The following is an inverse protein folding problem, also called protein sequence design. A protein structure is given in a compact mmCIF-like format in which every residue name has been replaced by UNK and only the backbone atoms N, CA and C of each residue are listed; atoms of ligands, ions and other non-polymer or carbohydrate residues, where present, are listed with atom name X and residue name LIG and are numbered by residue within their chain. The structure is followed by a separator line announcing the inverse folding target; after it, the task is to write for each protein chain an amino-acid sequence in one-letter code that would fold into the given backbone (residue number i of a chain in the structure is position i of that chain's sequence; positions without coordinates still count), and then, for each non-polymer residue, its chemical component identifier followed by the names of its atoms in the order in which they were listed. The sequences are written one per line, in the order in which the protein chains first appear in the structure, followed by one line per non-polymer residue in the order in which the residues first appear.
data_IF_267789857654
#
_entry.id   IF_267789857654
#
_cell.length_a   1.000
_cell.length_b   1.000
_cell.length_c   1.000
_cell.angle_alpha   90.00
_cell.angle_beta   90.00
_cell.angle_gamma   90.00
#
_symmetry.space_group_name_H-M   'P 1'
#
loop_
_entity.id
_entity.type
_entity.pdbx_description
1 polymer ?
2 polymer ?
3 non-polymer ?
4 non-polymer ?
5 non-polymer ?
6 water ?
#
# COMPACT_ATOMS: atom_id res chain seq x y z
N UNK A 3 -16.96 1.13 -4.89
CA UNK A 3 -15.79 1.93 -4.54
C UNK A 3 -15.98 2.59 -3.18
N UNK A 4 -15.10 2.28 -2.24
CA UNK A 4 -15.19 2.82 -0.88
C UNK A 4 -14.50 4.16 -0.69
N UNK A 5 -13.75 4.64 -1.71
CA UNK A 5 -13.09 5.94 -1.66
C UNK A 5 -13.63 6.82 -2.78
N UNK A 6 -14.23 7.95 -2.41
CA UNK A 6 -14.81 8.88 -3.37
C UNK A 6 -14.06 10.19 -3.33
N UNK A 7 -13.55 10.61 -4.49
CA UNK A 7 -12.78 11.84 -4.62
C UNK A 7 -13.61 12.97 -5.22
N UNK A 8 -13.19 14.22 -4.93
CA UNK A 8 -13.82 15.42 -5.45
C UNK A 8 -13.61 15.57 -6.97
N UNK A 9 -14.44 16.41 -7.59
CA UNK A 9 -14.44 16.61 -9.04
C UNK A 9 -13.22 17.28 -9.63
N UNK A 10 -13.10 17.21 -10.97
CA UNK A 10 -12.00 17.82 -11.72
C UNK A 10 -11.84 19.31 -11.40
N UNK A 11 -10.60 19.78 -11.36
CA UNK A 11 -10.27 21.17 -11.06
C UNK A 11 -9.59 21.83 -12.24
N UNK A 12 -9.96 23.10 -12.50
CA UNK A 12 -9.34 23.95 -13.50
C UNK A 12 -8.87 25.14 -12.69
N UNK A 13 -7.56 25.24 -12.49
CA UNK A 13 -6.98 26.24 -11.61
C UNK A 13 -5.93 27.10 -12.27
N UNK A 14 -5.79 28.34 -11.79
CA UNK A 14 -4.85 29.30 -12.36
C UNK A 14 -3.43 29.05 -11.86
N UNK A 15 -2.40 29.30 -12.69
CA UNK A 15 -1.01 29.16 -12.21
C UNK A 15 -0.77 30.15 -11.06
N UNK A 16 -0.02 29.71 -10.06
CA UNK A 16 0.29 30.53 -8.90
C UNK A 16 -0.73 30.44 -7.79
N UNK A 17 -1.92 29.86 -8.05
CA UNK A 17 -2.97 29.73 -7.04
C UNK A 17 -2.79 28.42 -6.26
N UNK A 18 -3.76 28.08 -5.40
CA UNK A 18 -3.72 26.87 -4.62
C UNK A 18 -4.95 26.05 -4.94
N UNK A 19 -4.94 24.77 -4.56
CA UNK A 19 -6.11 23.91 -4.74
C UNK A 19 -6.14 22.87 -3.64
N UNK A 20 -7.36 22.49 -3.24
CA UNK A 20 -7.59 21.45 -2.24
C UNK A 20 -8.46 20.37 -2.87
N UNK A 21 -8.03 19.12 -2.72
CA UNK A 21 -8.76 17.95 -3.20
C UNK A 21 -9.23 17.16 -2.00
N UNK A 22 -10.37 16.47 -2.13
CA UNK A 22 -10.88 15.66 -1.02
C UNK A 22 -11.06 14.22 -1.40
N UNK A 23 -11.03 13.35 -0.38
CA UNK A 23 -11.16 11.91 -0.55
C UNK A 23 -12.00 11.41 0.63
N UNK A 24 -13.24 10.99 0.36
CA UNK A 24 -14.16 10.55 1.40
C UNK A 24 -14.32 9.05 1.39
N UNK A 25 -14.18 8.43 2.57
CA UNK A 25 -14.32 7.00 2.71
C UNK A 25 -15.69 6.60 3.24
N UNK A 26 -16.13 5.41 2.81
CA UNK A 26 -17.37 4.80 3.25
C UNK A 26 -17.07 3.35 3.63
N UNK A 27 -17.84 2.81 4.59
CA UNK A 27 -17.67 1.42 5.03
C UNK A 27 -16.60 1.12 6.05
N UNK A 28 -15.64 2.04 6.24
CA UNK A 28 -14.56 1.88 7.22
C UNK A 28 -14.17 3.26 7.74
N UNK A 29 -13.52 3.31 8.92
CA UNK A 29 -13.06 4.55 9.54
C UNK A 29 -11.66 4.90 9.04
N UNK A 30 -11.47 6.11 8.45
CA UNK A 30 -10.12 6.51 8.00
C UNK A 30 -9.14 6.57 9.17
N UNK A 31 -9.66 6.81 10.39
CA UNK A 31 -8.86 6.84 11.62
C UNK A 31 -7.99 5.58 11.74
N UNK A 32 -8.54 4.41 11.36
CA UNK A 32 -7.87 3.11 11.49
C UNK A 32 -6.96 2.72 10.34
N UNK A 33 -6.57 3.68 9.47
CA UNK A 33 -5.76 3.35 8.29
C UNK A 33 -4.66 4.38 8.04
N UNK A 34 -3.82 4.10 7.02
CA UNK A 34 -2.89 5.07 6.47
C UNK A 34 -3.54 5.52 5.17
N UNK A 35 -3.71 6.84 5.00
CA UNK A 35 -4.27 7.39 3.77
C UNK A 35 -3.14 8.07 3.01
N UNK A 36 -2.93 7.67 1.74
CA UNK A 36 -1.89 8.27 0.91
C UNK A 36 -2.48 9.05 -0.24
N UNK A 37 -1.69 9.95 -0.81
CA UNK A 37 -2.00 10.67 -2.03
C UNK A 37 -0.91 10.32 -3.04
N UNK A 38 -1.31 10.08 -4.30
CA UNK A 38 -0.42 9.65 -5.38
C UNK A 38 -0.71 10.53 -6.59
N UNK A 39 0.35 11.08 -7.19
CA UNK A 39 0.27 11.93 -8.37
C UNK A 39 0.60 11.14 -9.64
N UNK A 40 -0.15 11.41 -10.72
CA UNK A 40 0.17 10.80 -12.00
C UNK A 40 -0.01 11.81 -13.11
N UNK A 41 1.13 12.32 -13.61
CA UNK A 41 1.13 13.27 -14.72
C UNK A 41 0.66 12.55 -15.99
N UNK A 42 0.09 13.26 -17.01
CA UNK A 42 -0.41 12.54 -18.20
C UNK A 42 0.60 11.58 -18.85
N UNK A 43 0.21 10.30 -18.98
CA UNK A 43 1.00 9.20 -19.58
C UNK A 43 2.32 8.91 -18.85
N UNK A 44 2.44 9.36 -17.59
CA UNK A 44 3.64 9.17 -16.79
C UNK A 44 3.42 8.23 -15.60
N UNK A 45 4.44 8.02 -14.79
CA UNK A 45 4.38 7.09 -13.67
C UNK A 45 3.67 7.59 -12.44
N UNK A 46 3.46 6.68 -11.47
CA UNK A 46 2.84 7.01 -10.20
C UNK A 46 3.91 7.61 -9.31
N UNK A 47 3.55 8.69 -8.60
CA UNK A 47 4.45 9.37 -7.67
C UNK A 47 3.79 9.45 -6.30
N UNK A 48 4.34 8.76 -5.30
CA UNK A 48 3.80 8.83 -3.94
C UNK A 48 4.11 10.21 -3.36
N UNK A 49 3.08 10.93 -2.95
CA UNK A 49 3.24 12.27 -2.38
C UNK A 49 3.52 12.18 -0.89
N UNK A 50 2.69 11.45 -0.19
CA UNK A 50 2.81 11.31 1.25
C UNK A 50 1.67 10.52 1.83
N UNK A 51 1.70 10.34 3.15
CA UNK A 51 0.64 9.61 3.82
C UNK A 51 0.34 10.25 5.14
N UNK A 52 -0.93 10.11 5.56
CA UNK A 52 -1.35 10.59 6.87
C UNK A 52 -1.91 9.42 7.66
N UNK A 53 -1.63 9.41 8.96
CA UNK A 53 -2.21 8.46 9.89
C UNK A 53 -3.27 9.31 10.60
N UNK A 54 -4.57 9.21 10.24
CA UNK A 54 -5.56 10.09 10.86
C UNK A 54 -5.81 9.88 12.35
N UNK A 55 -5.34 8.76 12.93
CA UNK A 55 -5.52 8.51 14.36
C UNK A 55 -4.71 9.52 15.20
N UNK A 56 -3.50 9.87 14.71
CA UNK A 56 -2.64 10.80 15.44
C UNK A 56 -2.28 12.05 14.64
N UNK A 57 -2.71 12.10 13.37
CA UNK A 57 -2.41 13.23 12.50
C UNK A 57 -1.00 13.25 11.94
N UNK A 58 -0.25 12.16 12.14
CA UNK A 58 1.13 12.10 11.64
C UNK A 58 1.17 12.13 10.12
N UNK A 59 2.01 13.00 9.58
CA UNK A 59 2.19 13.12 8.14
C UNK A 59 3.63 12.86 7.75
N UNK A 60 3.81 12.17 6.62
CA UNK A 60 5.14 11.94 6.06
C UNK A 60 5.03 12.20 4.57
N UNK A 61 6.05 12.84 3.99
CA UNK A 61 6.02 13.20 2.57
C UNK A 61 7.28 12.78 1.87
N UNK A 62 7.17 12.58 0.55
CA UNK A 62 8.38 12.36 -0.25
C UNK A 62 9.05 13.76 -0.27
N UNK A 63 10.38 13.85 -0.04
CA UNK A 63 11.06 15.17 -0.06
C UNK A 63 10.79 16.04 -1.30
N UNK A 64 10.50 15.43 -2.47
CA UNK A 64 10.21 16.14 -3.72
C UNK A 64 8.96 17.02 -3.58
N UNK A 65 8.04 16.65 -2.66
CA UNK A 65 6.79 17.38 -2.44
C UNK A 65 6.80 18.37 -1.29
N UNK A 66 7.92 18.48 -0.56
CA UNK A 66 8.03 19.44 0.53
C UNK A 66 8.01 20.86 -0.07
N UNK A 67 7.08 21.67 0.39
CA UNK A 67 6.88 23.01 -0.16
C UNK A 67 5.91 23.05 -1.33
N UNK A 68 5.26 21.91 -1.63
CA UNK A 68 4.26 21.81 -2.70
C UNK A 68 2.97 21.22 -2.16
N UNK A 69 3.07 20.09 -1.45
CA UNK A 69 1.91 19.38 -0.96
C UNK A 69 1.80 19.34 0.54
N UNK A 70 0.55 19.41 1.02
CA UNK A 70 0.19 19.29 2.43
C UNK A 70 -0.98 18.32 2.48
N UNK A 71 -0.93 17.38 3.43
CA UNK A 71 -2.00 16.41 3.60
C UNK A 71 -2.65 16.61 4.96
N UNK A 72 -4.00 16.60 5.00
CA UNK A 72 -4.74 16.68 6.24
C UNK A 72 -5.84 15.65 6.23
N UNK A 73 -6.46 15.45 7.38
CA UNK A 73 -7.57 14.52 7.48
C UNK A 73 -8.54 14.97 8.55
N UNK A 74 -9.79 14.55 8.41
CA UNK A 74 -10.84 14.86 9.36
C UNK A 74 -11.54 13.54 9.62
N UNK A 75 -11.24 12.91 10.77
CA UNK A 75 -11.87 11.63 11.12
C UNK A 75 -13.40 11.78 11.28
N UNK A 76 -13.87 12.95 11.77
CA UNK A 76 -15.30 13.22 11.99
C UNK A 76 -16.14 13.11 10.71
N UNK A 77 -15.60 13.61 9.58
CA UNK A 77 -16.27 13.54 8.28
C UNK A 77 -15.69 12.41 7.41
N UNK A 78 -14.75 11.62 7.97
CA UNK A 78 -14.11 10.48 7.29
C UNK A 78 -13.49 10.91 5.95
N UNK A 79 -12.83 12.07 5.94
CA UNK A 79 -12.26 12.62 4.71
C UNK A 79 -10.79 12.98 4.87
N UNK A 80 -10.00 12.69 3.84
CA UNK A 80 -8.59 13.08 3.75
C UNK A 80 -8.51 14.16 2.67
N UNK A 81 -7.55 15.08 2.80
CA UNK A 81 -7.39 16.18 1.86
C UNK A 81 -5.97 16.32 1.36
N UNK A 82 -5.83 16.84 0.14
CA UNK A 82 -4.53 17.16 -0.43
C UNK A 82 -4.58 18.63 -0.79
N UNK A 83 -3.58 19.38 -0.34
CA UNK A 83 -3.47 20.81 -0.58
C UNK A 83 -2.22 21.03 -1.42
N UNK A 84 -2.39 21.65 -2.59
CA UNK A 84 -1.28 21.97 -3.49
C UNK A 84 -1.10 23.46 -3.55
N UNK A 85 0.14 23.92 -3.40
CA UNK A 85 0.46 25.35 -3.38
C UNK A 85 1.13 25.82 -4.66
N UNK A 86 1.06 27.14 -4.93
CA UNK A 86 1.74 27.84 -6.04
C UNK A 86 1.76 27.00 -7.32
N UNK A 87 0.57 26.68 -7.83
CA UNK A 87 0.40 25.80 -8.98
C UNK A 87 1.16 26.18 -10.23
N UNK A 88 1.76 25.16 -10.88
CA UNK A 88 2.49 25.32 -12.15
C UNK A 88 2.06 24.20 -13.08
N UNK A 89 2.45 24.27 -14.38
CA UNK A 89 2.13 23.24 -15.37
C UNK A 89 2.55 21.84 -14.90
N UNK A 90 3.64 21.74 -14.14
CA UNK A 90 4.14 20.49 -13.58
C UNK A 90 3.17 19.81 -12.62
N UNK A 91 2.17 20.56 -12.11
CA UNK A 91 1.15 20.05 -11.20
C UNK A 91 -0.06 19.48 -11.92
N UNK A 92 -0.17 19.71 -13.26
CA UNK A 92 -1.27 19.15 -14.04
C UNK A 92 -1.12 17.65 -14.01
N UNK A 93 -2.10 16.95 -13.42
CA UNK A 93 -2.02 15.51 -13.20
C UNK A 93 -3.31 14.99 -12.64
N UNK A 94 -3.44 13.66 -12.61
CA UNK A 94 -4.52 12.99 -11.91
C UNK A 94 -3.94 12.67 -10.53
N UNK A 95 -4.70 12.99 -9.48
CA UNK A 95 -4.30 12.72 -8.10
C UNK A 95 -5.23 11.68 -7.54
N UNK A 96 -4.65 10.62 -6.99
CA UNK A 96 -5.42 9.54 -6.37
C UNK A 96 -5.22 9.56 -4.88
N UNK A 97 -6.25 9.19 -4.14
CA UNK A 97 -6.09 8.91 -2.72
C UNK A 97 -6.13 7.38 -2.61
N UNK A 98 -5.50 6.83 -1.59
CA UNK A 98 -5.45 5.39 -1.42
C UNK A 98 -5.35 5.03 0.04
N UNK A 99 -5.70 3.79 0.35
CA UNK A 99 -5.62 3.28 1.71
C UNK A 99 -4.73 2.05 1.71
N UNK A 100 -3.93 1.92 2.75
CA UNK A 100 -3.13 0.72 2.97
C UNK A 100 -1.68 0.92 3.29
N UNK A 101 -1.09 -0.11 3.89
CA UNK A 101 0.33 -0.12 4.20
C UNK A 101 1.01 -1.23 3.39
N UNK A 102 0.51 -2.47 3.50
CA UNK A 102 1.02 -3.62 2.74
C UNK A 102 0.35 -3.62 1.38
N UNK A 103 0.71 -2.62 0.57
CA UNK A 103 0.10 -2.38 -0.73
C UNK A 103 -1.17 -1.56 -0.57
N UNK A 104 -1.51 -0.80 -1.60
CA UNK A 104 -2.72 0.02 -1.59
C UNK A 104 -3.83 -0.78 -2.28
N UNK A 105 -4.67 -1.44 -1.48
CA UNK A 105 -5.75 -2.25 -2.03
C UNK A 105 -6.94 -1.38 -2.44
N UNK A 106 -7.09 -0.20 -1.80
CA UNK A 106 -8.21 0.71 -2.05
C UNK A 106 -7.69 1.96 -2.73
N UNK A 107 -8.31 2.36 -3.84
CA UNK A 107 -7.95 3.58 -4.55
C UNK A 107 -9.20 4.37 -4.83
N UNK A 108 -9.07 5.69 -4.80
CA UNK A 108 -10.14 6.58 -5.24
C UNK A 108 -10.16 6.54 -6.77
N UNK A 109 -11.16 7.19 -7.39
CA UNK A 109 -11.28 7.20 -8.85
C UNK A 109 -10.31 8.18 -9.51
N UNK A 110 -9.68 9.03 -8.70
CA UNK A 110 -8.76 10.04 -9.18
C UNK A 110 -9.44 11.37 -9.42
N UNK A 111 -8.67 12.45 -9.28
CA UNK A 111 -9.14 13.82 -9.52
C UNK A 111 -8.15 14.47 -10.47
N UNK A 112 -8.64 14.91 -11.62
CA UNK A 112 -7.81 15.61 -12.59
C UNK A 112 -7.67 17.06 -12.15
N UNK A 113 -6.43 17.54 -12.08
CA UNK A 113 -6.13 18.94 -11.79
C UNK A 113 -5.47 19.47 -13.05
N UNK A 114 -6.11 20.46 -13.69
CA UNK A 114 -5.57 21.10 -14.89
C UNK A 114 -5.17 22.53 -14.52
N UNK A 115 -3.89 22.85 -14.66
CA UNK A 115 -3.39 24.20 -14.40
C UNK A 115 -3.50 24.95 -15.73
N UNK A 116 -4.25 26.06 -15.75
CA UNK A 116 -4.46 26.87 -16.95
C UNK A 116 -3.17 27.60 -17.37
N UNK A 117 -3.18 28.19 -18.57
CA UNK A 117 -2.03 28.91 -19.11
C UNK A 117 -1.72 30.19 -18.34
N UNK A 118 -0.45 30.58 -18.35
CA UNK A 118 0.02 31.80 -17.72
C UNK A 118 1.22 31.62 -16.81
N UNK A 119 1.81 32.74 -16.41
CA UNK A 119 2.95 32.75 -15.50
C UNK A 119 2.52 32.64 -14.05
N UNK A 120 3.45 32.22 -13.20
CA UNK A 120 3.20 32.08 -11.77
C UNK A 120 3.47 30.70 -11.20
N UNK A 121 3.62 30.65 -9.89
CA UNK A 121 3.88 29.42 -9.14
C UNK A 121 5.34 29.00 -9.11
N UNK A 122 5.62 27.91 -8.36
CA UNK A 122 6.95 27.33 -8.20
C UNK A 122 6.86 25.82 -7.91
N UNK A 123 7.91 25.08 -8.27
CA UNK A 123 7.99 23.64 -8.05
C UNK A 123 8.18 23.23 -6.60
N UNK A 124 8.77 24.13 -5.81
CA UNK A 124 9.03 23.91 -4.39
C UNK A 124 10.23 24.70 -3.88
N UNK A 134 15.80 7.66 -1.68
CA UNK A 134 15.67 6.28 -2.13
C UNK A 134 15.46 6.20 -3.64
N UNK A 135 16.14 5.24 -4.29
CA UNK A 135 16.02 5.00 -5.73
C UNK A 135 15.40 3.61 -5.97
N UNK A 136 14.32 3.59 -6.76
CA UNK A 136 13.62 2.36 -7.14
C UNK A 136 13.82 2.16 -8.64
N UNK A 137 14.62 1.16 -9.03
CA UNK A 137 14.90 0.89 -10.44
C UNK A 137 14.04 -0.23 -10.99
N UNK A 138 13.04 0.13 -11.80
CA UNK A 138 12.14 -0.83 -12.42
C UNK A 138 12.53 -1.04 -13.86
N UNK A 139 12.78 -2.31 -14.23
CA UNK A 139 13.17 -2.67 -15.59
C UNK A 139 12.33 -3.83 -16.12
N UNK A 140 12.03 -3.87 -17.44
CA UNK A 140 12.33 -2.84 -18.46
C UNK A 140 11.26 -1.74 -18.44
N UNK A 141 11.53 -0.56 -19.02
CA UNK A 141 10.52 0.51 -19.07
C UNK A 141 9.38 0.13 -20.03
N UNK A 142 9.71 -0.65 -21.07
CA UNK A 142 8.76 -1.13 -22.07
C UNK A 142 8.96 -2.63 -22.26
N UNK A 143 7.85 -3.38 -22.33
CA UNK A 143 7.91 -4.83 -22.52
C UNK A 143 6.91 -5.28 -23.58
N UNK A 144 7.43 -5.71 -24.74
CA UNK A 144 6.64 -6.22 -25.86
C UNK A 144 6.62 -7.74 -25.68
N UNK A 145 5.43 -8.28 -25.39
CA UNK A 145 5.24 -9.71 -25.09
C UNK A 145 4.63 -10.50 -26.22
N UNK A 146 4.93 -11.81 -26.23
CA UNK A 146 4.29 -12.77 -27.10
C UNK A 146 3.25 -13.40 -26.17
N UNK A 147 1.95 -13.37 -26.53
CA UNK A 147 0.95 -14.00 -25.67
C UNK A 147 1.28 -15.49 -25.48
N UNK A 148 1.19 -15.96 -24.25
CA UNK A 148 1.52 -17.34 -23.90
C UNK A 148 2.91 -17.49 -23.30
N UNK A 149 3.77 -16.45 -23.42
CA UNK A 149 5.13 -16.46 -22.89
C UNK A 149 5.14 -16.12 -21.40
N UNK A 150 6.32 -16.33 -20.78
CA UNK A 150 6.57 -15.96 -19.38
C UNK A 150 7.12 -14.52 -19.45
N UNK A 151 6.41 -13.57 -18.81
CA UNK A 151 6.82 -12.18 -18.77
C UNK A 151 7.41 -11.90 -17.40
N UNK A 152 8.59 -11.23 -17.35
CA UNK A 152 9.27 -10.90 -16.09
C UNK A 152 9.58 -9.41 -16.02
N UNK A 153 9.25 -8.82 -14.86
CA UNK A 153 9.48 -7.41 -14.56
C UNK A 153 10.29 -7.36 -13.27
N UNK A 154 11.37 -6.57 -13.25
CA UNK A 154 12.25 -6.48 -12.11
C UNK A 154 12.20 -5.14 -11.42
N UNK A 155 12.46 -5.14 -10.10
CA UNK A 155 12.56 -3.94 -9.29
C UNK A 155 13.68 -4.07 -8.28
N UNK A 156 14.62 -3.12 -8.33
CA UNK A 156 15.77 -3.06 -7.43
C UNK A 156 15.70 -1.77 -6.62
N UNK A 157 15.75 -1.90 -5.28
CA UNK A 157 15.72 -0.77 -4.37
C UNK A 157 17.14 -0.42 -3.91
N UNK A 158 17.41 0.88 -3.65
CA UNK A 158 18.71 1.37 -3.18
C UNK A 158 18.93 1.12 -1.68
N UNK A 159 17.85 0.75 -0.96
CA UNK A 159 17.86 0.44 0.47
C UNK A 159 17.03 -0.82 0.72
N UNK A 160 17.31 -1.51 1.84
CA UNK A 160 16.60 -2.74 2.22
C UNK A 160 15.12 -2.46 2.42
N UNK A 161 14.24 -3.31 1.87
CA UNK A 161 12.79 -3.08 1.99
C UNK A 161 12.10 -4.02 2.98
N UNK A 162 12.89 -4.76 3.76
CA UNK A 162 12.38 -5.70 4.74
C UNK A 162 12.06 -5.03 6.05
N UNK A 163 11.00 -5.52 6.71
CA UNK A 163 10.59 -5.10 8.05
C UNK A 163 9.88 -6.28 8.69
N UNK A 164 10.21 -6.58 9.97
CA UNK A 164 9.66 -7.71 10.72
C UNK A 164 9.87 -9.06 9.98
N UNK A 165 10.98 -9.16 9.26
CA UNK A 165 11.32 -10.36 8.48
C UNK A 165 10.49 -10.58 7.23
N UNK A 166 9.81 -9.52 6.73
CA UNK A 166 8.96 -9.57 5.53
C UNK A 166 9.35 -8.45 4.58
N UNK A 167 9.28 -8.71 3.27
CA UNK A 167 9.66 -7.70 2.27
C UNK A 167 8.47 -6.87 1.87
N UNK A 168 8.50 -5.57 2.19
CA UNK A 168 7.40 -4.66 1.87
C UNK A 168 7.52 -4.16 0.43
N UNK A 169 7.38 -5.10 -0.51
CA UNK A 169 7.42 -4.83 -1.96
C UNK A 169 6.08 -5.25 -2.55
N UNK A 170 5.42 -4.34 -3.25
CA UNK A 170 4.10 -4.60 -3.80
C UNK A 170 4.07 -4.31 -5.29
N UNK A 171 3.15 -4.96 -6.00
CA UNK A 171 3.00 -4.80 -7.44
C UNK A 171 1.59 -4.40 -7.81
N UNK A 172 1.47 -3.47 -8.77
CA UNK A 172 0.21 -2.93 -9.26
C UNK A 172 0.08 -3.07 -10.76
N UNK A 173 -1.16 -3.13 -11.24
CA UNK A 173 -1.51 -3.16 -12.65
C UNK A 173 -2.40 -1.93 -12.90
N UNK A 174 -2.11 -1.17 -13.96
CA UNK A 174 -2.94 -0.03 -14.30
C UNK A 174 -3.28 -0.05 -15.77
N UNK A 175 -4.58 -0.12 -16.07
CA UNK A 175 -5.06 -0.09 -17.45
C UNK A 175 -5.46 1.34 -17.79
N UNK A 176 -5.44 1.69 -19.09
CA UNK A 176 -5.76 3.02 -19.60
C UNK A 176 -7.07 3.56 -19.02
N UNK A 177 -7.00 4.79 -18.49
CA UNK A 177 -8.12 5.52 -17.90
C UNK A 177 -8.71 4.89 -16.65
N UNK A 178 -7.92 4.09 -15.94
CA UNK A 178 -8.36 3.43 -14.71
C UNK A 178 -7.39 3.69 -13.56
N UNK A 179 -7.83 3.59 -12.29
CA UNK A 179 -6.86 3.68 -11.19
C UNK A 179 -6.06 2.37 -11.14
N UNK A 180 -4.84 2.38 -10.53
CA UNK A 180 -4.08 1.12 -10.38
C UNK A 180 -4.84 0.12 -9.51
N UNK A 181 -4.49 -1.16 -9.66
CA UNK A 181 -5.08 -2.27 -8.92
C UNK A 181 -3.94 -3.06 -8.28
N UNK A 182 -4.06 -3.40 -6.99
CA UNK A 182 -3.04 -4.18 -6.30
C UNK A 182 -3.06 -5.63 -6.78
N UNK A 183 -1.90 -6.16 -7.17
CA UNK A 183 -1.77 -7.54 -7.64
C UNK A 183 -1.12 -8.43 -6.60
N UNK A 184 0.04 -7.98 -6.09
CA UNK A 184 0.88 -8.73 -5.15
C UNK A 184 1.27 -7.78 -4.02
N UNK A 185 1.24 -8.29 -2.79
CA UNK A 185 1.69 -7.53 -1.63
C UNK A 185 2.68 -8.37 -0.86
N UNK A 186 3.54 -7.71 -0.07
CA UNK A 186 4.53 -8.40 0.79
C UNK A 186 5.40 -9.35 -0.05
N UNK A 187 5.85 -8.83 -1.23
CA UNK A 187 6.70 -9.47 -2.25
C UNK A 187 6.13 -10.66 -3.01
N UNK A 188 5.40 -11.56 -2.33
CA UNK A 188 4.94 -12.81 -2.95
C UNK A 188 3.48 -13.20 -2.70
N UNK A 189 2.73 -12.37 -1.96
CA UNK A 189 1.35 -12.72 -1.64
C UNK A 189 0.38 -12.22 -2.67
N UNK A 190 -0.43 -13.13 -3.23
CA UNK A 190 -1.42 -12.82 -4.24
C UNK A 190 -2.63 -12.13 -3.62
N UNK A 191 -3.00 -10.96 -4.16
CA UNK A 191 -4.16 -10.22 -3.68
C UNK A 191 -5.43 -11.00 -4.05
N UNK A 192 -6.43 -10.99 -3.15
CA UNK A 192 -7.70 -11.68 -3.36
C UNK A 192 -8.33 -11.25 -4.68
N UNK A 193 -8.73 -12.24 -5.48
CA UNK A 193 -9.35 -12.03 -6.79
C UNK A 193 -8.41 -11.90 -7.96
N UNK A 194 -7.08 -11.95 -7.71
CA UNK A 194 -6.08 -11.85 -8.77
C UNK A 194 -5.75 -13.26 -9.30
N UNK A 195 -5.71 -13.46 -10.65
CA UNK A 195 -5.40 -14.81 -11.18
C UNK A 195 -4.02 -15.34 -10.78
N UNK A 196 -3.91 -16.67 -10.63
CA UNK A 196 -2.70 -17.40 -10.25
C UNK A 196 -1.53 -17.25 -11.24
N UNK A 197 -1.78 -16.70 -12.46
CA UNK A 197 -0.70 -16.49 -13.43
C UNK A 197 0.26 -15.37 -12.98
N UNK A 198 -0.19 -14.54 -12.01
CA UNK A 198 0.62 -13.47 -11.40
C UNK A 198 1.31 -14.03 -10.17
N UNK A 199 2.63 -13.88 -10.10
CA UNK A 199 3.40 -14.31 -8.94
C UNK A 199 4.53 -13.33 -8.69
N UNK A 200 4.94 -13.24 -7.43
CA UNK A 200 6.00 -12.35 -7.01
C UNK A 200 7.08 -13.10 -6.25
N UNK A 201 8.32 -12.65 -6.40
CA UNK A 201 9.46 -13.24 -5.70
C UNK A 201 10.50 -12.19 -5.37
N UNK A 202 11.38 -12.51 -4.42
CA UNK A 202 12.45 -11.62 -4.01
C UNK A 202 12.47 -11.31 -2.52
N UNK A 203 13.56 -10.68 -2.09
CA UNK A 203 13.79 -10.25 -0.71
C UNK A 203 14.84 -9.14 -0.64
N UNK A 204 14.76 -8.33 0.42
CA UNK A 204 15.67 -7.22 0.71
C UNK A 204 15.69 -6.09 -0.32
N UNK A 205 16.42 -6.24 -1.45
CA UNK A 205 16.49 -5.16 -2.44
C UNK A 205 16.11 -5.57 -3.88
N UNK A 206 16.11 -6.88 -4.22
CA UNK A 206 15.82 -7.36 -5.57
C UNK A 206 14.53 -8.15 -5.66
N UNK A 207 13.63 -7.74 -6.57
CA UNK A 207 12.29 -8.33 -6.72
C UNK A 207 11.87 -8.52 -8.15
N UNK A 208 10.98 -9.49 -8.37
CA UNK A 208 10.46 -9.82 -9.69
C UNK A 208 8.97 -10.11 -9.68
N UNK A 209 8.25 -9.57 -10.67
CA UNK A 209 6.86 -9.88 -10.93
C UNK A 209 6.88 -10.79 -12.14
N UNK A 210 6.24 -11.96 -12.04
CA UNK A 210 6.14 -12.90 -13.14
C UNK A 210 4.69 -13.04 -13.58
N UNK A 211 4.44 -12.95 -14.89
CA UNK A 211 3.11 -13.15 -15.48
C UNK A 211 3.32 -14.34 -16.40
N UNK A 212 2.76 -15.50 -16.03
CA UNK A 212 2.98 -16.73 -16.79
C UNK A 212 1.78 -17.67 -16.79
N UNK A 213 1.14 -17.91 -17.97
CA UNK A 213 1.41 -17.30 -19.27
C UNK A 213 0.75 -15.93 -19.42
N UNK A 214 1.38 -15.00 -20.15
CA UNK A 214 0.81 -13.67 -20.37
C UNK A 214 -0.43 -13.79 -21.29
N UNK A 215 -1.51 -13.10 -20.91
CA UNK A 215 -2.75 -13.13 -21.67
C UNK A 215 -3.10 -11.73 -22.18
N UNK A 216 -3.99 -11.64 -23.18
CA UNK A 216 -4.35 -10.36 -23.81
C UNK A 216 -4.83 -9.32 -22.83
N UNK A 217 -5.57 -9.73 -21.79
CA UNK A 217 -6.09 -8.79 -20.79
C UNK A 217 -5.02 -8.30 -19.80
N UNK A 218 -3.75 -8.74 -19.97
CA UNK A 218 -2.63 -8.32 -19.12
C UNK A 218 -1.93 -7.07 -19.68
N UNK A 219 -2.39 -6.57 -20.84
CA UNK A 219 -1.87 -5.34 -21.44
C UNK A 219 -2.23 -4.21 -20.49
N UNK A 220 -1.21 -3.56 -19.94
CA UNK A 220 -1.35 -2.52 -18.91
C UNK A 220 0.04 -2.01 -18.57
N UNK A 221 0.10 -1.04 -17.64
CA UNK A 221 1.37 -0.54 -17.11
C UNK A 221 1.46 -1.11 -15.69
N UNK A 222 2.61 -1.68 -15.37
CA UNK A 222 2.85 -2.29 -14.06
C UNK A 222 3.81 -1.45 -13.23
N UNK A 223 3.57 -1.39 -11.92
CA UNK A 223 4.43 -0.63 -11.02
C UNK A 223 4.76 -1.44 -9.78
N UNK A 224 6.01 -1.36 -9.33
CA UNK A 224 6.37 -1.94 -8.04
C UNK A 224 6.34 -0.76 -7.06
N UNK A 225 6.36 -1.06 -5.77
CA UNK A 225 6.37 -0.04 -4.73
C UNK A 225 6.91 -0.63 -3.43
N UNK A 226 7.73 0.15 -2.71
CA UNK A 226 8.18 -0.29 -1.39
C UNK A 226 7.39 0.51 -0.34
N UNK A 227 7.20 -0.06 0.85
CA UNK A 227 6.50 0.67 1.90
C UNK A 227 7.00 0.41 3.33
N UNK A 228 8.16 -0.30 3.50
CA UNK A 228 8.67 -0.57 4.85
C UNK A 228 8.98 0.71 5.62
N UNK A 229 9.57 1.70 4.92
CA UNK A 229 9.91 3.00 5.50
C UNK A 229 9.56 4.08 4.49
N UNK A 230 9.31 5.30 4.98
CA UNK A 230 9.00 6.43 4.09
C UNK A 230 10.30 6.89 3.39
N UNK A 231 10.27 7.32 2.10
CA UNK A 231 9.08 7.44 1.23
C UNK A 231 8.67 6.10 0.63
N UNK A 232 7.35 5.90 0.43
CA UNK A 232 6.81 4.66 -0.14
C UNK A 232 6.87 4.75 -1.67
N UNK A 233 8.10 4.80 -2.19
CA UNK A 233 8.41 5.03 -3.58
C UNK A 233 7.96 3.96 -4.55
N UNK A 234 7.37 4.40 -5.66
CA UNK A 234 7.00 3.53 -6.78
C UNK A 234 8.16 3.45 -7.75
N UNK A 235 8.26 2.30 -8.42
CA UNK A 235 9.17 2.12 -9.54
C UNK A 235 8.64 2.96 -10.70
N UNK A 236 9.49 3.20 -11.69
CA UNK A 236 9.16 4.01 -12.86
C UNK A 236 8.08 3.47 -13.77
N UNK A 237 7.75 2.19 -13.62
CA UNK A 237 6.73 1.55 -14.42
C UNK A 237 7.25 0.74 -15.60
N UNK A 238 6.43 -0.22 -16.03
CA UNK A 238 6.71 -1.06 -17.21
C UNK A 238 5.44 -1.08 -18.03
N UNK A 239 5.49 -0.53 -19.26
CA UNK A 239 4.34 -0.54 -20.14
C UNK A 239 4.38 -1.87 -20.88
N UNK A 240 3.45 -2.77 -20.54
CA UNK A 240 3.38 -4.10 -21.15
C UNK A 240 2.39 -4.08 -22.31
N UNK A 241 2.87 -4.42 -23.52
CA UNK A 241 2.03 -4.45 -24.70
C UNK A 241 2.27 -5.74 -25.46
N UNK A 242 1.29 -6.14 -26.27
CA UNK A 242 1.46 -7.32 -27.12
C UNK A 242 2.41 -6.87 -28.25
N UNK A 243 3.38 -7.72 -28.60
CA UNK A 243 4.31 -7.40 -29.68
C UNK A 243 3.56 -7.05 -30.99
N UNK A 244 4.10 -6.09 -31.74
CA UNK A 244 3.53 -5.62 -33.01
C UNK A 244 4.60 -5.84 -34.09
N UNK A 245 4.64 -7.04 -34.73
CA UNK A 245 5.67 -7.27 -35.76
C UNK A 245 5.28 -6.69 -37.12
N UNK B 5 -17.87 -18.29 17.58
CA UNK B 5 -17.51 -18.14 16.18
C UNK B 5 -16.43 -19.11 15.74
N UNK B 6 -16.44 -19.47 14.44
CA UNK B 6 -15.45 -20.34 13.79
C UNK B 6 -14.10 -19.59 13.70
N UNK B 7 -12.98 -20.33 13.58
CA UNK B 7 -11.65 -19.73 13.44
C UNK B 7 -11.52 -19.16 12.02
N UNK B 8 -10.93 -17.95 11.87
CA UNK B 8 -10.72 -17.35 10.55
C UNK B 8 -9.83 -18.26 9.71
N UNK B 9 -10.23 -18.50 8.45
CA UNK B 9 -9.48 -19.36 7.53
C UNK B 9 -8.61 -18.57 6.54
N UNK B 10 -8.89 -17.27 6.42
CA UNK B 10 -8.20 -16.38 5.49
C UNK B 10 -6.89 -15.78 5.95
N UNK B 11 -6.35 -14.88 5.11
CA UNK B 11 -5.08 -14.20 5.32
C UNK B 11 -5.25 -12.84 6.02
N UNK B 12 -4.18 -12.38 6.69
CA UNK B 12 -4.16 -11.12 7.40
C UNK B 12 -3.02 -10.24 6.90
N UNK B 13 -3.23 -8.93 7.00
CA UNK B 13 -2.24 -7.93 6.64
C UNK B 13 -2.06 -7.00 7.81
N UNK B 14 -0.96 -6.24 7.83
CA UNK B 14 -0.75 -5.20 8.83
C UNK B 14 -1.36 -3.92 8.27
N UNK B 15 -2.25 -3.28 9.03
CA UNK B 15 -2.84 -2.02 8.58
C UNK B 15 -1.87 -0.84 8.82
N UNK B 16 -1.11 -0.90 9.93
CA UNK B 16 -0.17 0.14 10.32
C UNK B 16 1.08 -0.50 10.96
N UNK B 17 2.11 0.32 11.20
CA UNK B 17 3.34 -0.11 11.87
C UNK B 17 3.00 -0.69 13.24
N UNK B 18 3.72 -1.75 13.64
CA UNK B 18 3.56 -2.34 14.97
C UNK B 18 4.03 -1.28 15.98
N UNK B 19 3.20 -1.01 17.00
CA UNK B 19 3.52 0.02 17.97
C UNK B 19 3.89 -0.55 19.32
N UNK B 20 4.98 -0.04 19.90
CA UNK B 20 5.44 -0.45 21.23
C UNK B 20 4.74 0.41 22.26
N UNK B 21 4.20 -0.21 23.31
CA UNK B 21 3.55 0.52 24.40
C UNK B 21 4.63 0.88 25.42
N UNK B 22 4.25 1.60 26.49
CA UNK B 22 5.19 1.97 27.54
C UNK B 22 5.21 0.92 28.67
N UNK B 23 4.53 -0.24 28.45
CA UNK B 23 4.45 -1.35 29.40
C UNK B 23 4.93 -2.71 28.85
N UNK B 24 5.95 -2.67 27.99
CA UNK B 24 6.59 -3.85 27.40
C UNK B 24 5.74 -4.72 26.50
N UNK B 25 4.69 -4.15 25.88
CA UNK B 25 3.82 -4.88 24.96
C UNK B 25 3.83 -4.20 23.60
N UNK B 26 3.27 -4.87 22.59
CA UNK B 26 3.15 -4.31 21.26
C UNK B 26 1.70 -4.36 20.80
N UNK B 27 1.29 -3.40 19.97
CA UNK B 27 -0.05 -3.33 19.42
C UNK B 27 0.08 -3.61 17.93
N UNK B 28 -0.61 -4.64 17.48
CA UNK B 28 -0.61 -5.11 16.10
C UNK B 28 -2.01 -4.83 15.54
N UNK B 29 -2.09 -3.99 14.50
CA UNK B 29 -3.35 -3.64 13.86
C UNK B 29 -3.48 -4.46 12.60
N UNK B 30 -4.35 -5.48 12.62
CA UNK B 30 -4.51 -6.42 11.52
C UNK B 30 -5.74 -6.21 10.66
N UNK B 31 -5.59 -6.48 9.37
CA UNK B 31 -6.64 -6.36 8.36
C UNK B 31 -6.92 -7.75 7.80
N UNK B 32 -8.19 -8.16 7.82
CA UNK B 32 -8.60 -9.48 7.36
C UNK B 32 -8.99 -9.52 5.89
N UNK B 33 -8.51 -10.56 5.16
CA UNK B 33 -8.75 -10.73 3.73
C UNK B 33 -9.77 -11.82 3.35
N UNK B 34 -10.17 -12.65 4.31
CA UNK B 34 -11.15 -13.71 4.08
C UNK B 34 -12.59 -13.23 3.94
N UNK B 35 -13.50 -14.18 3.65
CA UNK B 35 -14.94 -13.90 3.44
C UNK B 35 -15.83 -14.57 4.51
N UNK B 36 -15.23 -15.11 5.59
CA UNK B 36 -15.94 -15.83 6.65
C UNK B 36 -16.18 -15.05 7.95
N UNK B 37 -16.08 -13.71 7.92
CA UNK B 37 -16.33 -12.89 9.13
C UNK B 37 -17.84 -12.87 9.45
N UNK B 38 -18.27 -12.84 10.73
CA UNK B 38 -17.47 -12.79 11.97
C UNK B 38 -16.76 -14.09 12.31
N UNK B 39 -15.44 -14.00 12.61
CA UNK B 39 -14.59 -15.16 12.92
C UNK B 39 -13.51 -14.84 13.96
N UNK B 40 -13.04 -15.87 14.69
CA UNK B 40 -11.98 -15.75 15.70
C UNK B 40 -10.60 -15.72 15.04
N UNK B 41 -9.76 -14.74 15.40
CA UNK B 41 -8.43 -14.57 14.82
C UNK B 41 -7.42 -15.60 15.34
N UNK B 42 -6.85 -16.47 14.46
CA UNK B 42 -5.81 -17.40 14.94
C UNK B 42 -4.57 -16.58 15.31
N UNK B 43 -4.04 -16.78 16.52
CA UNK B 43 -2.90 -16.04 17.02
C UNK B 43 -1.96 -16.93 17.82
N UNK B 44 -0.65 -16.80 17.55
CA UNK B 44 0.39 -17.53 18.27
C UNK B 44 1.72 -16.78 18.26
N UNK B 45 2.56 -17.06 19.28
CA UNK B 45 3.89 -16.47 19.45
C UNK B 45 4.91 -17.60 19.58
N UNK B 46 6.06 -17.47 18.90
CA UNK B 46 7.13 -18.47 18.93
C UNK B 46 8.48 -17.85 19.30
N UNK B 47 9.40 -18.67 19.86
CA UNK B 47 10.76 -18.23 20.19
C UNK B 47 11.64 -18.28 18.92
N UNK B 48 12.95 -17.95 19.03
CA UNK B 48 13.90 -17.97 17.91
C UNK B 48 13.95 -19.37 17.24
N UNK B 49 13.88 -20.43 18.06
CA UNK B 49 13.90 -21.84 17.62
C UNK B 49 12.62 -22.26 16.89
N UNK B 50 11.51 -21.55 17.13
CA UNK B 50 10.22 -21.81 16.52
C UNK B 50 9.27 -22.61 17.39
N UNK B 51 9.55 -22.65 18.71
CA UNK B 51 8.73 -23.35 19.71
C UNK B 51 7.68 -22.37 20.24
N UNK B 52 6.40 -22.79 20.25
CA UNK B 52 5.25 -22.01 20.69
C UNK B 52 5.37 -21.54 22.15
N UNK B 53 5.25 -20.22 22.37
CA UNK B 53 5.31 -19.57 23.67
C UNK B 53 3.89 -19.18 24.08
N UNK B 54 3.39 -19.80 25.16
CA UNK B 54 2.02 -19.63 25.64
C UNK B 54 1.79 -18.40 26.53
N UNK B 55 0.53 -17.94 26.55
CA UNK B 55 0.04 -16.84 27.36
C UNK B 55 0.65 -15.47 27.08
N UNK B 56 1.00 -15.20 25.82
CA UNK B 56 1.59 -13.91 25.44
C UNK B 56 0.56 -12.94 24.87
N UNK B 57 -0.62 -13.45 24.48
CA UNK B 57 -1.72 -12.66 23.95
C UNK B 57 -2.46 -11.91 25.08
N UNK B 58 -2.52 -10.57 25.00
CA UNK B 58 -3.19 -9.72 26.01
C UNK B 58 -4.67 -9.58 25.67
N UNK B 59 -4.98 -9.29 24.37
CA UNK B 59 -6.34 -9.14 23.88
C UNK B 59 -7.07 -10.47 23.97
N UNK B 60 -8.13 -10.52 24.79
CA UNK B 60 -8.91 -11.73 24.97
C UNK B 60 -9.84 -11.93 23.77
N UNK B 61 -9.82 -13.16 23.21
CA UNK B 61 -10.62 -13.61 22.06
C UNK B 61 -10.69 -12.60 20.89
N UNK B 62 -9.55 -12.30 20.21
CA UNK B 62 -9.59 -11.35 19.08
C UNK B 62 -10.50 -11.87 17.95
N UNK B 63 -11.43 -11.02 17.49
CA UNK B 63 -12.43 -11.38 16.47
C UNK B 63 -12.51 -10.33 15.34
N UNK B 64 -12.71 -10.80 14.09
CA UNK B 64 -12.94 -9.95 12.92
C UNK B 64 -14.47 -9.81 12.86
N UNK B 65 -14.97 -8.57 12.82
CA UNK B 65 -16.41 -8.27 12.74
C UNK B 65 -16.80 -7.99 11.28
N UNK B 66 -16.05 -7.07 10.63
CA UNK B 66 -16.22 -6.66 9.23
C UNK B 66 -14.83 -6.70 8.63
N UNK B 67 -14.68 -7.39 7.48
CA UNK B 67 -13.38 -7.50 6.80
C UNK B 67 -12.77 -6.15 6.40
N UNK B 68 -13.62 -5.13 6.13
CA UNK B 68 -13.17 -3.79 5.74
C UNK B 68 -12.55 -3.03 6.91
N UNK B 69 -12.89 -3.43 8.15
CA UNK B 69 -12.43 -2.80 9.39
C UNK B 69 -11.30 -3.56 10.10
N UNK B 70 -10.14 -2.89 10.40
CA UNK B 70 -9.05 -3.60 11.09
C UNK B 70 -9.31 -3.87 12.57
N UNK B 71 -8.52 -4.80 13.15
CA UNK B 71 -8.63 -5.24 14.54
C UNK B 71 -7.33 -5.03 15.31
N UNK B 72 -7.41 -4.41 16.50
CA UNK B 72 -6.25 -4.18 17.35
C UNK B 72 -5.96 -5.42 18.20
N UNK B 73 -4.71 -5.87 18.18
CA UNK B 73 -4.28 -7.04 18.94
C UNK B 73 -3.06 -6.67 19.78
N UNK B 74 -3.18 -6.81 21.10
CA UNK B 74 -2.08 -6.53 22.00
C UNK B 74 -1.44 -7.84 22.44
N UNK B 75 -0.12 -7.90 22.35
CA UNK B 75 0.66 -9.07 22.72
C UNK B 75 1.93 -8.66 23.45
N UNK B 76 2.39 -9.50 24.37
CA UNK B 76 3.60 -9.24 25.14
C UNK B 76 4.72 -10.14 24.63
N UNK B 77 5.65 -9.62 23.80
CA UNK B 77 6.74 -10.46 23.30
C UNK B 77 7.77 -10.78 24.39
N UNK B 78 8.47 -11.94 24.33
CA UNK B 78 9.52 -12.19 25.32
C UNK B 78 10.77 -11.36 24.99
N UNK B 79 11.73 -11.30 25.92
CA UNK B 79 12.98 -10.58 25.71
C UNK B 79 13.80 -11.30 24.62
N UNK B 80 14.42 -10.53 23.75
CA UNK B 80 15.21 -11.07 22.64
C UNK B 80 14.40 -11.30 21.38
N UNK B 81 14.81 -12.30 20.57
CA UNK B 81 14.18 -12.64 19.30
C UNK B 81 12.94 -13.53 19.46
N UNK B 82 11.85 -13.16 18.77
CA UNK B 82 10.58 -13.91 18.77
C UNK B 82 9.80 -13.73 17.46
N UNK B 83 8.72 -14.52 17.29
CA UNK B 83 7.88 -14.47 16.10
C UNK B 83 6.40 -14.36 16.46
N UNK B 84 5.71 -13.36 15.91
CA UNK B 84 4.28 -13.13 16.12
C UNK B 84 3.55 -13.63 14.88
N UNK B 85 2.70 -14.66 15.03
CA UNK B 85 1.96 -15.27 13.92
C UNK B 85 0.47 -14.95 13.99
N UNK B 86 -0.04 -14.31 12.92
CA UNK B 86 -1.45 -13.92 12.81
C UNK B 86 -2.06 -14.70 11.65
N UNK B 87 -3.06 -15.52 11.96
CA UNK B 87 -3.77 -16.33 10.97
C UNK B 87 -3.32 -17.77 10.93
N UNK B 88 -4.10 -18.61 10.23
CA UNK B 88 -3.85 -20.05 10.07
C UNK B 88 -3.16 -20.37 8.74
N UNK B 89 -2.56 -21.56 8.65
CA UNK B 89 -1.87 -22.03 7.45
C UNK B 89 -0.39 -21.68 7.41
N UNK B 90 0.32 -22.29 6.43
CA UNK B 90 1.77 -22.09 6.22
C UNK B 90 2.11 -20.71 5.66
N UNK B 91 1.14 -20.06 4.99
CA UNK B 91 1.31 -18.73 4.38
C UNK B 91 0.89 -17.58 5.31
N UNK B 92 0.57 -17.88 6.59
CA UNK B 92 0.16 -16.90 7.60
C UNK B 92 1.19 -15.81 7.86
N UNK B 93 0.72 -14.60 8.22
CA UNK B 93 1.55 -13.45 8.54
C UNK B 93 2.45 -13.76 9.74
N UNK B 94 3.76 -13.80 9.52
CA UNK B 94 4.76 -14.13 10.56
C UNK B 94 5.70 -12.94 10.72
N UNK B 95 5.64 -12.30 11.90
CA UNK B 95 6.44 -11.12 12.19
C UNK B 95 7.62 -11.41 13.09
N UNK B 96 8.85 -11.12 12.61
CA UNK B 96 10.07 -11.29 13.41
C UNK B 96 10.16 -10.09 14.35
N UNK B 97 10.36 -10.34 15.65
CA UNK B 97 10.42 -9.24 16.62
C UNK B 97 11.61 -9.36 17.57
N UNK B 98 12.16 -8.20 17.97
CA UNK B 98 13.26 -8.12 18.95
C UNK B 98 12.90 -7.13 20.05
N UNK B 99 12.92 -7.60 21.31
CA UNK B 99 12.60 -6.79 22.50
C UNK B 99 13.85 -6.59 23.35
#
# INVERSE_FOLDING_TARGET
EVKLLEQSGAELVKPGASVRLSCTASGFNIKDTYMSWVKQRPEQGLEWIGRIDPANGDTKYDPKFQGKATITADTSSNTAYLHLSSLTSGDTAVYYCSRGWEGFAYWGQGTLVTVSAGGGGSGGGGSGGGGSELVMTQTPASLAVSLGQRATISCRASENVDRYGNSFMHWYQQKAGQPPKLLIYRASNLESGIPARFSGSGSRTDFTLTINPVEADDVATYFCQRSNEVPWTFGGGTKLEIKRPLEHHHHHH
MGMSYVMCTGSFKLEKEVAETQHGTVLVQVKYEGTDAPCKIPFSTQDEKGVTQNGRLITANPIVTDKEKPVNIETEPPFGESYIIVGAGEKALKLSWFKKGSSIGKLEHHHHHH
#
